data_IF_216384547874
#
_entry.id   IF_216384547874
#
_cell.length_a   1.000
_cell.length_b   1.000
_cell.length_c   1.000
_cell.angle_alpha   90.00
_cell.angle_beta   90.00
_cell.angle_gamma   90.00
#
_symmetry.space_group_name_H-M   'P 1'
#
loop_
_entity.id
_entity.type
_entity.pdbx_description
1 polymer ?
#
# COMPACT_ATOMS: atom_id res chain seq x y z
N UNK A 1 -16.17 -63.94 2.43
CA UNK A 1 -16.50 -62.26 2.49
C UNK A 1 -16.09 -61.42 3.15
N UNK A 2 -14.38 -60.93 2.74
CA UNK A 2 -13.62 -60.12 3.38
C UNK A 2 -12.81 -58.64 2.46
N UNK A 3 -13.25 -59.13 1.04
CA UNK A 3 -12.55 -58.16 0.07
C UNK A 3 -13.06 -57.11 0.30
N UNK A 4 -14.11 -56.31 0.50
CA UNK A 4 -14.13 -55.39 0.28
C UNK A 4 -13.83 -53.95 1.70
N UNK A 5 -14.19 -54.67 2.30
CA UNK A 5 -13.78 -54.23 4.46
C UNK A 5 -11.77 -53.69 4.17
N UNK A 6 -11.29 -54.28 3.52
CA UNK A 6 -9.61 -54.42 3.24
C UNK A 6 -9.42 -53.03 2.44
N UNK A 7 -10.09 -53.31 1.38
CA UNK A 7 -10.11 -52.30 0.16
C UNK A 7 -10.84 -50.97 0.79
N UNK A 8 -11.61 -50.73 1.75
CA UNK A 8 -12.18 -49.99 1.91
C UNK A 8 -10.88 -49.04 3.43
N UNK A 9 -10.10 -49.98 4.07
CA UNK A 9 -9.15 -49.38 5.18
C UNK A 9 -7.51 -49.29 4.36
N UNK A 10 -7.74 -50.20 2.90
CA UNK A 10 -6.31 -49.51 2.53
C UNK A 10 -6.79 -48.45 1.66
N UNK A 11 -7.65 -47.83 0.95
CA UNK A 11 -8.10 -46.48 0.13
C UNK A 11 -7.74 -45.50 1.70
N UNK A 12 -8.68 -45.48 2.39
CA UNK A 12 -8.74 -44.58 3.31
C UNK A 12 -7.69 -44.38 3.88
N UNK A 13 -6.01 -45.14 3.82
CA UNK A 13 -5.22 -44.82 4.53
C UNK A 13 -4.17 -44.07 3.67
N UNK A 14 -4.52 -44.26 2.08
CA UNK A 14 -3.61 -43.59 1.45
C UNK A 14 -4.06 -42.55 0.58
N UNK A 15 -5.70 -42.37 1.43
CA UNK A 15 -5.92 -40.99 1.18
C UNK A 15 -5.56 -39.72 2.25
N UNK A 16 -5.37 -40.66 3.52
CA UNK A 16 -4.49 -39.70 4.68
C UNK A 16 -3.18 -39.72 4.26
N UNK A 17 -2.49 -40.25 4.05
CA UNK A 17 -1.52 -40.57 3.68
C UNK A 17 -0.62 -39.54 2.77
N UNK A 18 -1.59 -39.24 1.62
CA UNK A 18 -1.43 -38.13 0.72
C UNK A 18 -2.02 -36.90 0.87
N UNK A 19 -0.27 -36.68 1.85
CA UNK A 19 -0.67 -35.33 2.89
C UNK A 19 -0.77 -33.77 1.66
N UNK A 20 -1.90 -33.04 2.32
CA UNK A 20 -1.74 -31.62 1.64
C UNK A 20 -0.55 -31.19 1.08
N UNK A 21 0.05 -30.88 0.69
CA UNK A 21 1.38 -30.14 0.29
C UNK A 21 1.04 -28.70 1.26
N UNK A 22 1.94 -29.44 2.36
CA UNK A 22 2.00 -27.98 3.44
C UNK A 22 3.21 -27.33 2.54
N UNK A 23 2.22 -26.11 2.07
CA UNK A 23 3.37 -24.97 1.37
C UNK A 23 3.52 -24.03 2.83
N UNK A 24 4.66 -24.10 3.12
CA UNK A 24 5.34 -23.39 4.45
C UNK A 24 5.82 -22.21 3.15
N UNK A 25 5.36 -21.35 3.01
CA UNK A 25 5.66 -20.34 1.82
C UNK A 25 5.71 -19.28 2.78
N UNK A 26 6.32 -18.54 4.21
CA UNK A 26 6.56 -17.67 4.84
C UNK A 26 8.08 -17.36 4.50
N UNK A 27 8.30 -17.34 3.24
CA UNK A 27 9.74 -16.58 2.61
C UNK A 27 9.40 -15.04 3.23
N UNK A 28 9.80 -14.93 4.81
CA UNK A 28 9.79 -13.36 5.09
C UNK A 28 11.26 -13.01 4.93
N UNK A 29 11.03 -12.18 3.97
CA UNK A 29 12.65 -11.79 3.55
C UNK A 29 13.14 -10.77 4.76
N UNK A 30 13.95 -10.91 5.71
CA UNK A 30 14.18 -10.01 6.78
C UNK A 30 15.12 -9.34 6.86
N UNK A 31 15.18 -7.97 5.85
CA UNK A 31 16.11 -7.26 5.89
C UNK A 31 16.12 -6.30 7.28
N UNK A 32 17.38 -6.52 7.82
CA UNK A 32 18.00 -5.55 8.71
C UNK A 32 18.54 -4.19 8.09
N UNK A 33 17.41 -3.05 8.73
CA UNK A 33 18.11 -1.63 8.72
C UNK A 33 18.94 -1.00 10.06
N UNK A 34 20.20 -1.05 9.65
CA UNK A 34 21.14 -0.26 10.82
C UNK A 34 20.93 1.17 10.31
N UNK A 35 20.83 1.87 11.33
CA UNK A 35 20.82 3.65 11.57
C UNK A 35 21.70 3.78 12.16
N UNK A 36 22.87 4.42 11.50
CA UNK A 36 24.07 4.57 12.54
C UNK A 36 23.91 6.64 12.75
N UNK A 37 23.93 6.21 14.14
CA UNK A 37 23.98 8.37 14.77
C UNK A 37 24.87 8.61 14.64
N UNK A 38 25.79 8.11 14.30
CA UNK A 38 27.55 9.12 14.46
C UNK A 38 27.69 9.35 13.55
N UNK A 39 27.29 9.43 12.17
CA UNK A 39 27.04 10.49 11.17
C UNK A 39 25.98 11.41 11.03
N UNK A 40 25.79 12.58 11.08
CA UNK A 40 24.61 13.16 10.61
C UNK A 40 24.56 13.33 9.83
N UNK A 41 23.45 13.04 8.90
CA UNK A 41 23.29 13.21 7.39
C UNK A 41 22.87 14.59 7.39
N UNK A 42 22.56 15.43 5.70
CA UNK A 42 22.21 16.19 5.40
C UNK A 42 21.41 17.12 6.49
N UNK A 43 21.65 18.55 6.72
CA UNK A 43 20.35 18.89 7.32
C UNK A 43 19.04 19.22 6.35
N UNK A 44 18.50 18.65 6.60
CA UNK A 44 16.60 18.67 5.64
C UNK A 44 16.70 20.49 6.37
N UNK A 45 16.26 20.78 5.04
CA UNK A 45 15.72 22.33 5.10
C UNK A 45 14.45 22.32 5.67
N UNK A 46 13.90 23.68 6.08
CA UNK A 46 12.17 23.59 6.46
C UNK A 46 11.52 24.02 6.20
N UNK A 47 12.30 24.61 4.16
CA UNK A 47 11.50 24.88 3.42
C UNK A 47 11.39 23.65 2.12
N UNK A 48 12.09 22.15 2.45
CA UNK A 48 11.86 20.99 1.53
C UNK A 48 10.39 20.73 1.31
N UNK A 49 9.61 21.12 2.01
CA UNK A 49 7.76 20.76 1.57
C UNK A 49 7.48 22.61 1.02
N UNK A 50 6.50 22.41 0.29
CA UNK A 50 5.67 24.14 0.13
C UNK A 50 4.52 23.79 -0.72
N UNK A 51 3.75 24.52 -0.72
CA UNK A 51 2.79 24.53 -1.55
C UNK A 51 3.23 25.35 -2.59
N UNK A 52 2.40 24.99 -4.15
CA UNK A 52 2.92 25.80 -5.46
C UNK A 52 1.14 26.45 -5.72
N UNK A 53 1.41 27.75 -5.70
CA UNK A 53 0.06 27.79 -6.24
C UNK A 53 0.11 29.04 -7.18
N UNK A 54 -0.62 28.68 -8.47
CA UNK A 54 -0.23 29.24 -9.52
C UNK A 54 -1.59 29.66 -10.11
N UNK A 55 -1.84 31.14 -9.91
CA UNK A 55 -2.71 32.35 -9.63
C UNK A 55 -3.56 31.73 -11.30
N UNK A 56 -4.70 31.61 -10.60
CA UNK A 56 -5.94 31.54 -12.10
C UNK A 56 -6.13 30.85 -13.00
N UNK A 57 -5.25 29.27 -12.32
CA UNK A 57 -5.82 28.17 -13.14
C UNK A 57 -6.56 27.32 -12.53
N UNK A 58 -7.74 26.77 -13.16
CA UNK A 58 -8.93 26.33 -12.93
C UNK A 58 -10.18 26.55 -11.77
N UNK A 59 -9.66 28.26 -11.87
CA UNK A 59 -10.30 29.12 -10.79
C UNK A 59 -10.06 29.06 -9.47
N UNK A 60 -9.07 28.37 -8.59
CA UNK A 60 -8.21 27.95 -8.08
C UNK A 60 -8.08 29.44 -6.95
N UNK A 61 -7.87 30.90 -7.58
CA UNK A 61 -8.12 32.14 -7.06
C UNK A 61 -9.75 32.69 -6.71
N UNK A 62 -9.91 33.48 -7.85
CA UNK A 62 -11.42 34.30 -8.04
C UNK A 62 -12.52 32.79 -8.57
N UNK A 63 -13.16 32.44 -7.45
CA UNK A 63 -14.17 31.47 -7.29
C UNK A 63 -13.53 30.45 -6.65
N UNK A 64 -12.39 30.62 -6.13
CA UNK A 64 -11.47 29.39 -5.03
C UNK A 64 -11.41 29.73 -3.99
N UNK A 65 -9.88 29.71 -3.76
CA UNK A 65 -9.25 30.63 -2.44
C UNK A 65 -9.31 31.84 -2.10
N UNK A 66 -9.93 32.59 -3.14
CA UNK A 66 -10.64 34.07 -3.11
C UNK A 66 -11.94 33.69 -2.72
N UNK A 67 -12.86 34.10 -1.64
CA UNK A 67 -13.52 34.51 -1.27
C UNK A 67 -14.53 35.33 -1.45
N UNK A 68 -14.47 35.75 -2.51
CA UNK A 68 -15.62 36.46 -3.67
C UNK A 68 -16.53 35.71 -4.31
N UNK A 69 -17.68 35.61 -3.70
CA UNK A 69 -18.94 35.04 -4.10
C UNK A 69 -19.21 35.66 -5.85
N UNK A 70 -19.04 36.44 -6.11
CA UNK A 70 -19.93 37.20 -7.51
C UNK A 70 -18.67 37.05 -8.31
N UNK A 71 -18.63 35.94 -9.37
CA UNK A 71 -18.30 36.13 -10.93
C UNK A 71 -18.71 37.60 -11.55
N UNK A 72 -17.36 38.22 -11.98
CA UNK A 72 -17.17 39.20 -13.08
C UNK A 72 -17.84 40.40 -12.41
N UNK A 73 -17.76 40.71 -10.83
CA UNK A 73 -18.52 41.99 -9.81
C UNK A 73 -17.93 42.89 -10.86
N UNK A 74 -16.80 43.44 -11.22
CA UNK A 74 -16.10 44.84 -12.02
C UNK A 74 -16.19 44.55 -13.70
N UNK A 75 -16.76 43.67 -14.27
CA UNK A 75 -16.80 44.16 -15.38
C UNK A 75 -15.23 43.99 -16.20
N UNK A 76 -14.49 43.14 -15.37
CA UNK A 76 -12.69 43.46 -15.72
C UNK A 76 -12.73 42.56 -17.41
N UNK A 77 -12.01 42.64 -17.90
CA UNK A 77 -10.96 42.06 -19.11
C UNK A 77 -9.72 42.86 -19.73
#
# INVERSE_FOLDING_TARGET
ITLPLIGFITSFIITISSGWPIVNENNINVVSLNIENANTGQIIPSTMHGVILETNVNRDDDGGLYAELVYNRAFQG
#
